data_IF_279030490073
#
_entry.id   IF_279030490073
#
_cell.length_a   1.000
_cell.length_b   1.000
_cell.length_c   1.000
_cell.angle_alpha   90.00
_cell.angle_beta   90.00
_cell.angle_gamma   90.00
#
_symmetry.space_group_name_H-M   'P 1'
#
loop_
_entity.id
_entity.type
_entity.pdbx_description
1 polymer ?
#
# COMPACT_ATOMS: atom_id res chain seq x y z
N UNK A 1 -8.14 40.07 -4.03
CA UNK A 1 -9.08 40.85 -3.25
C UNK A 1 -9.22 39.99 -1.78
N UNK A 2 -8.83 40.80 -1.13
CA UNK A 2 -9.63 40.21 0.52
C UNK A 2 -10.75 39.30 0.81
N UNK A 3 -11.71 39.97 -0.13
CA UNK A 3 -13.29 38.62 0.29
C UNK A 3 -13.21 37.73 -0.42
N UNK A 4 -12.05 36.91 -1.62
CA UNK A 4 -11.52 36.08 -1.87
C UNK A 4 -11.02 35.17 -1.44
N UNK A 5 -10.04 35.66 -0.93
CA UNK A 5 -9.02 34.65 0.85
C UNK A 5 -10.00 34.29 1.71
N UNK A 6 -11.30 34.87 2.17
CA UNK A 6 -12.28 34.65 3.17
C UNK A 6 -13.46 33.69 2.53
N UNK A 7 -13.29 33.51 1.30
CA UNK A 7 -14.33 32.09 0.55
C UNK A 7 -13.25 31.13 0.35
N UNK A 8 -12.16 31.24 0.39
CA UNK A 8 -11.15 30.19 0.05
C UNK A 8 -11.04 29.36 1.69
N UNK A 9 -10.88 30.30 2.53
CA UNK A 9 -10.34 29.83 4.19
C UNK A 9 -12.08 29.22 4.68
N UNK A 10 -13.16 29.56 4.07
CA UNK A 10 -14.35 28.77 4.60
C UNK A 10 -15.03 27.73 3.70
N UNK A 11 -14.21 27.24 2.49
CA UNK A 11 -14.17 25.87 2.10
C UNK A 11 -12.89 24.84 2.18
N UNK A 12 -12.04 25.48 3.20
CA UNK A 12 -11.33 24.18 3.81
C UNK A 12 -11.97 24.39 5.53
N UNK A 13 -13.13 23.82 4.94
CA UNK A 13 -13.76 22.65 6.37
C UNK A 13 -13.22 22.08 6.79
N UNK A 14 -12.44 21.92 8.01
CA UNK A 14 -11.91 21.06 8.89
C UNK A 14 -11.40 19.76 8.48
N UNK A 15 -10.73 19.93 7.20
CA UNK A 15 -10.99 17.79 6.99
C UNK A 15 -10.17 17.06 8.27
N UNK A 16 -11.16 16.10 8.44
CA UNK A 16 -11.37 15.17 9.08
C UNK A 16 -9.73 14.40 8.98
N UNK A 17 -9.36 14.96 10.35
CA UNK A 17 -7.75 14.18 10.83
C UNK A 17 -8.00 12.26 9.85
N UNK A 18 -8.39 11.46 10.29
CA UNK A 18 -8.69 10.60 9.21
C UNK A 18 -9.35 10.14 7.59
N UNK A 19 -9.44 11.38 7.85
CA UNK A 19 -9.48 11.63 6.15
C UNK A 19 -8.33 12.12 5.39
N UNK A 20 -7.62 12.70 6.38
CA UNK A 20 -6.67 13.32 5.88
C UNK A 20 -4.95 12.21 6.00
N UNK A 21 -5.65 10.91 6.95
CA UNK A 21 -4.54 9.57 7.10
C UNK A 21 -5.27 8.74 5.82
N UNK A 22 -6.05 8.21 5.64
CA UNK A 22 -7.03 7.77 4.79
C UNK A 22 -5.67 8.17 3.24
N UNK A 23 -5.56 9.81 3.09
CA UNK A 23 -5.25 10.13 1.62
C UNK A 23 -3.59 9.91 1.70
N UNK A 24 -3.24 10.34 3.05
CA UNK A 24 -1.88 9.97 2.75
C UNK A 24 -1.03 8.46 2.76
N UNK A 25 -1.77 7.25 3.06
CA UNK A 25 -1.79 6.17 2.85
C UNK A 25 -1.80 5.73 1.49
N UNK A 26 -2.76 5.69 1.22
CA UNK A 26 -3.05 6.16 -0.49
C UNK A 26 -1.50 6.66 -1.41
N UNK A 27 -1.44 7.66 -1.06
CA UNK A 27 -0.35 8.98 -1.70
C UNK A 27 1.11 7.94 -1.53
N UNK A 28 1.63 7.56 -0.18
CA UNK A 28 2.88 7.03 0.05
C UNK A 28 2.78 5.38 -0.53
N UNK A 29 1.65 5.13 -0.39
CA UNK A 29 1.66 3.47 -1.29
C UNK A 29 1.52 3.50 -2.85
N UNK A 30 1.29 5.02 -3.66
CA UNK A 30 1.78 5.03 -4.60
C UNK A 30 3.01 5.49 -4.86
N UNK A 31 3.26 6.57 -4.00
CA UNK A 31 4.86 6.29 -4.04
C UNK A 31 6.23 5.25 -4.94
N UNK A 32 5.57 4.55 -3.53
CA UNK A 32 6.39 3.37 -3.08
C UNK A 32 6.22 2.44 -4.76
N UNK A 33 4.61 2.54 -4.71
CA UNK A 33 4.73 1.75 -6.45
C UNK A 33 5.66 2.21 -7.36
N UNK A 34 5.66 3.35 -7.76
CA UNK A 34 6.13 4.51 -8.73
C UNK A 34 8.04 4.37 -8.45
N UNK A 35 8.14 3.72 -7.35
CA UNK A 35 9.92 3.62 -7.25
C UNK A 35 10.14 2.14 -7.77
N UNK A 36 9.06 1.25 -7.46
CA UNK A 36 8.88 -0.22 -7.45
C UNK A 36 9.19 -0.27 -9.35
N UNK A 37 8.26 0.14 -9.96
CA UNK A 37 8.17 0.40 -11.29
C UNK A 37 9.43 0.69 -11.74
N UNK A 38 10.00 2.21 -11.53
CA UNK A 38 11.10 2.53 -11.85
C UNK A 38 12.35 1.15 -11.54
N UNK A 39 12.65 0.44 -10.29
CA UNK A 39 13.26 -0.77 -10.47
C UNK A 39 12.79 -1.72 -11.29
N UNK A 40 12.03 -2.07 -11.61
CA UNK A 40 11.37 -2.89 -13.01
C UNK A 40 11.73 -2.62 -13.70
N UNK A 41 12.04 -1.46 -14.34
CA UNK A 41 12.56 -1.14 -15.77
C UNK A 41 13.82 -1.26 -15.74
N UNK A 42 14.59 -1.05 -14.48
CA UNK A 42 15.89 -1.26 -14.00
C UNK A 42 16.96 -2.44 -13.91
N UNK A 43 15.99 -3.71 -13.99
CA UNK A 43 15.89 -4.98 -13.12
C UNK A 43 16.55 -5.12 -12.06
N UNK A 44 16.46 -4.60 -11.19
CA UNK A 44 16.63 -4.43 -9.96
C UNK A 44 16.21 -4.98 -8.81
N UNK A 45 15.97 -6.20 -9.35
CA UNK A 45 14.80 -7.21 -8.31
C UNK A 45 15.26 -6.80 -7.19
N UNK A 46 16.21 -6.86 -6.03
CA UNK A 46 16.28 -6.41 -4.61
C UNK A 46 15.51 -5.49 -4.63
N UNK A 47 15.37 -4.01 -4.84
CA UNK A 47 15.33 -2.90 -4.95
C UNK A 47 13.45 -2.53 -5.02
N UNK A 48 13.28 -3.20 -6.27
CA UNK A 48 12.06 -3.53 -6.59
C UNK A 48 11.02 -4.47 -5.43
N UNK A 49 11.48 -5.76 -5.09
CA UNK A 49 10.75 -6.21 -4.04
C UNK A 49 10.94 -5.42 -2.82
N UNK A 50 11.97 -4.81 -2.32
CA UNK A 50 11.81 -3.63 -1.15
C UNK A 50 10.70 -2.95 -1.27
N UNK A 51 10.45 -1.97 -2.39
CA UNK A 51 9.81 -1.12 -2.56
C UNK A 51 7.95 -1.31 -2.48
N UNK A 52 7.77 -2.78 -3.03
CA UNK A 52 6.62 -3.06 -3.09
C UNK A 52 6.14 -3.54 -2.09
N UNK A 53 7.43 -4.60 -1.07
CA UNK A 53 7.11 -4.75 0.48
C UNK A 53 6.70 -3.12 1.88
N UNK A 54 7.33 -2.15 1.13
CA UNK A 54 7.29 -0.82 1.72
C UNK A 54 5.33 -0.23 1.36
N UNK A 55 5.44 -0.87 0.03
CA UNK A 55 4.31 0.13 -0.39
C UNK A 55 3.13 -0.87 0.40
N UNK A 56 3.12 -2.13 0.58
CA UNK A 56 1.69 -3.31 0.69
C UNK A 56 1.63 -2.93 2.15
N UNK A 57 2.87 -3.14 3.22
CA UNK A 57 3.27 -2.67 4.53
C UNK A 57 2.67 -1.71 4.88
N UNK A 58 2.90 -0.55 4.71
CA UNK A 58 2.79 1.15 4.67
C UNK A 58 1.55 0.65 4.76
N UNK A 59 0.97 0.84 3.36
CA UNK A 59 -0.39 0.97 3.50
C UNK A 59 -1.75 0.13 4.59
N UNK A 60 -1.21 -0.82 4.73
CA UNK A 60 -1.93 -1.47 5.42
C UNK A 60 -1.79 -1.23 7.20
N UNK A 61 -0.44 -0.45 7.64
CA UNK A 61 -0.15 0.09 8.62
C UNK A 61 -0.98 1.18 8.72
N UNK A 62 -1.10 1.95 7.80
CA UNK A 62 -1.70 3.36 7.94
C UNK A 62 -3.08 3.55 7.86
N UNK A 63 -4.14 2.60 7.11
CA UNK A 63 -5.50 2.04 7.18
C UNK A 63 -5.90 1.29 8.22
N UNK A 64 -5.07 0.70 8.93
CA UNK A 64 -5.57 -0.39 9.96
C UNK A 64 -4.96 0.11 11.04
N UNK A 65 -4.39 1.59 11.29
CA UNK A 65 -4.15 1.93 12.28
C UNK A 65 -2.71 1.22 13.16
N UNK A 66 -2.26 0.23 12.29
CA UNK A 66 -1.24 -1.14 13.03
C UNK A 66 -0.11 -0.07 13.39
N UNK A 67 0.70 -0.17 14.37
CA UNK A 67 2.09 -0.17 14.60
C UNK A 67 2.83 -1.13 13.88
N UNK A 68 3.92 -0.51 13.02
CA UNK A 68 5.07 -0.91 12.07
C UNK A 68 5.75 -2.47 13.01
N UNK A 69 5.65 -2.42 14.34
CA UNK A 69 6.67 -3.25 15.25
C UNK A 69 5.59 -4.44 15.71
N UNK A 70 3.97 -4.34 15.10
CA UNK A 70 3.05 -5.14 15.22
C UNK A 70 2.31 -6.47 13.97
N UNK A 71 3.24 -5.56 12.86
CA UNK A 71 2.92 -6.26 11.29
C UNK A 71 3.25 -7.34 11.26
N UNK A 72 2.16 -8.23 11.27
CA UNK A 72 2.35 -9.91 11.09
C UNK A 72 1.35 -10.10 10.38
N UNK A 73 1.48 -11.23 9.35
CA UNK A 73 0.42 -11.82 8.35
C UNK A 73 -1.11 -11.95 9.18
N UNK A 74 -0.73 -12.54 10.15
CA UNK A 74 -1.80 -12.95 10.75
C UNK A 74 -2.95 -11.68 11.42
N UNK A 75 -1.93 -10.98 12.46
CA UNK A 75 -2.76 -9.63 12.47
C UNK A 75 -3.73 -8.95 11.37
N UNK A 76 -2.90 -8.92 9.91
CA UNK A 76 -3.23 -8.29 9.01
C UNK A 76 -4.37 -9.03 8.50
N UNK A 77 -4.46 -9.81 8.11
CA UNK A 77 -5.76 -11.32 8.11
C UNK A 77 -6.82 -10.86 9.28
N UNK A 78 -6.16 -10.68 10.25
CA UNK A 78 -7.75 -10.42 11.54
C UNK A 78 -7.88 -9.21 11.15
N UNK A 79 -7.50 -8.14 11.09
CA UNK A 79 -7.88 -6.87 10.84
C UNK A 79 -8.73 -6.49 9.24
N UNK A 80 -8.02 -7.09 8.51
CA UNK A 80 -8.56 -7.26 7.13
C UNK A 80 -9.73 -7.60 7.15
N UNK A 81 -9.84 -8.74 7.91
CA UNK A 81 -11.35 -9.45 8.08
C UNK A 81 -12.17 -8.55 8.75
N UNK A 82 -11.62 -8.40 9.93
CA UNK A 82 -12.60 -7.37 10.53
C UNK A 82 -13.15 -6.25 10.05
N UNK A 83 -12.33 -5.61 8.92
CA UNK A 83 -13.30 -4.35 8.34
C UNK A 83 -13.79 -5.06 6.82
N UNK A 84 -14.53 -5.82 7.10
CA UNK A 84 -15.24 -6.42 6.03
C UNK A 84 -14.48 -7.01 4.84
N UNK A 85 -13.08 -7.24 4.58
CA UNK A 85 -12.57 -7.37 3.58
C UNK A 85 -13.05 -8.83 3.29
N UNK A 86 -13.41 -9.24 1.65
CA UNK A 86 -13.43 -10.72 1.40
C UNK A 86 -12.42 -11.70 1.16
N UNK A 87 -12.03 -13.24 1.69
CA UNK A 87 -11.52 -13.80 1.97
C UNK A 87 -10.07 -13.33 1.27
N UNK A 88 -10.70 -13.74 -0.42
CA UNK A 88 -9.72 -13.81 -1.93
C UNK A 88 -8.73 -12.65 -2.33
N UNK A 89 -9.04 -11.33 -1.49
CA UNK A 89 -8.27 -10.29 -1.99
C UNK A 89 -7.10 -10.49 -0.21
N UNK A 90 -7.92 -10.85 0.84
CA UNK A 90 -7.00 -10.97 1.87
C UNK A 90 -6.22 -12.02 1.35
N UNK A 91 -5.93 -13.03 1.04
CA UNK A 91 -4.97 -14.18 0.32
C UNK A 91 -4.11 -13.49 -0.78
N UNK A 92 -5.05 -12.78 -2.04
CA UNK A 92 -3.73 -12.06 -2.63
C UNK A 92 -2.62 -11.06 -2.21
N UNK A 93 -3.45 -10.57 -1.28
CA UNK A 93 -3.15 -9.48 -0.49
C UNK A 93 -1.57 -10.14 0.37
N UNK A 94 -1.84 -11.20 1.16
CA UNK A 94 -0.80 -12.27 2.00
C UNK A 94 0.17 -12.86 1.00
N UNK A 95 -0.44 -13.15 -0.17
CA UNK A 95 0.81 -13.66 -1.04
C UNK A 95 1.49 -13.02 -1.76
N UNK A 96 1.18 -10.94 -2.19
CA UNK A 96 2.14 -10.57 -2.65
C UNK A 96 3.51 -10.21 -1.21
N UNK A 97 3.00 -10.11 -0.03
CA UNK A 97 3.92 -10.31 1.02
C UNK A 97 4.99 -11.35 0.99
N UNK A 98 4.23 -12.57 1.01
CA UNK A 98 4.55 -13.96 0.95
C UNK A 98 6.21 -13.91 0.05
N UNK A 99 5.76 -13.12 -1.32
CA UNK A 99 6.25 -13.19 -2.44
C UNK A 99 7.64 -12.35 -2.53
N UNK A 100 6.95 -10.67 -1.74
CA UNK A 100 8.50 -10.16 -1.46
C UNK A 100 8.97 -10.83 -0.60
N UNK A 101 8.94 -11.33 0.73
CA UNK A 101 9.48 -11.89 1.52
C UNK A 101 10.75 -12.79 1.01
N UNK A 102 9.58 -14.07 -0.09
CA UNK A 102 10.91 -15.31 -0.22
C UNK A 102 11.91 -14.24 -1.15
N UNK A 103 11.42 -13.57 -2.15
CA UNK A 103 12.36 -12.51 -3.05
C UNK A 103 13.30 -11.93 -2.36
N UNK A 104 12.98 -11.19 -0.93
CA UNK A 104 14.34 -10.73 0.06
C UNK A 104 15.39 -11.41 0.78
N UNK A 105 14.95 -12.73 0.85
CA UNK A 105 15.56 -13.35 1.44
C UNK A 105 15.90 -14.76 1.21
N UNK A 106 15.43 -15.19 -0.17
CA UNK A 106 16.22 -16.17 -0.65
C UNK A 106 16.88 -15.95 -2.12
N UNK A 107 16.63 -15.07 -2.44
CA UNK A 107 17.23 -14.64 -3.99
C UNK A 107 16.18 -14.95 -4.84
N UNK A 108 15.25 -14.38 -5.29
CA UNK A 108 14.72 -14.82 -6.34
C UNK A 108 14.42 -13.09 -7.55
N UNK A 109 15.28 -13.29 -8.60
CA UNK A 109 15.53 -12.19 -9.81
C UNK A 109 14.80 -12.55 -10.75
N UNK A 110 13.85 -13.32 -10.96
CA UNK A 110 13.14 -13.37 -12.30
C UNK A 110 12.13 -12.25 -12.78
N UNK A 111 12.47 -11.72 -13.85
CA UNK A 111 11.94 -10.25 -14.04
C UNK A 111 10.16 -10.38 -14.43
N UNK A 112 10.31 -11.90 -14.44
CA UNK A 112 8.37 -12.05 -14.93
C UNK A 112 7.76 -11.94 -13.95
N UNK A 113 8.53 -12.92 -12.47
CA UNK A 113 7.57 -12.30 -11.47
C UNK A 113 7.94 -10.91 -10.79
N UNK A 114 8.75 -10.25 -11.04
CA UNK A 114 8.62 -9.13 -10.61
C UNK A 114 7.31 -7.85 -11.10
N UNK A 115 7.17 -8.42 -12.44
CA UNK A 115 6.17 -7.87 -13.47
C UNK A 115 4.52 -8.05 -12.73
N UNK A 116 4.42 -9.29 -12.47
CA UNK A 116 2.90 -9.77 -12.14
C UNK A 116 3.20 -9.79 -10.61
N UNK A 117 3.97 -9.78 -9.75
CA UNK A 117 3.82 -9.10 -8.37
C UNK A 117 3.47 -7.19 -8.44
N UNK A 118 4.36 -6.91 -9.76
CA UNK A 118 3.45 -5.23 -9.74
C UNK A 118 2.00 -5.10 -9.85
N UNK A 119 2.02 -5.56 -10.98
CA UNK A 119 0.64 -5.80 -11.71
C UNK A 119 -0.59 -6.28 -10.56
N UNK A 120 -0.66 -7.22 -9.30
CA UNK A 120 -1.32 -7.16 -8.58
C UNK A 120 -1.14 -6.39 -7.13
N UNK A 121 0.05 -6.12 -6.86
CA UNK A 121 -0.16 -4.90 -5.77
C UNK A 121 -0.71 -4.12 -6.39
N UNK A 122 -0.45 -3.44 -7.45
CA UNK A 122 -1.01 -2.34 -7.90
C UNK A 122 -2.77 -2.64 -7.90
N UNK A 123 -3.22 -3.23 -8.29
CA UNK A 123 -4.53 -4.09 -8.32
C UNK A 123 -5.09 -4.38 -6.95
N UNK A 124 -4.27 -4.99 -6.15
CA UNK A 124 -5.00 -5.53 -4.47
C UNK A 124 -4.92 -4.21 -3.98
N UNK A 125 -3.92 -3.12 -3.77
CA UNK A 125 -3.89 -2.03 -3.08
C UNK A 125 -4.97 -0.91 -3.34
N UNK A 126 -5.47 -0.87 -4.76
CA UNK A 126 -6.39 -0.29 -5.48
C UNK A 126 -7.63 -0.56 -4.96
N UNK A 127 -8.11 -2.11 -5.08
CA UNK A 127 -9.25 -2.87 -4.33
C UNK A 127 -9.68 -2.69 -3.01
N UNK A 128 -8.55 -2.85 -2.07
CA UNK A 128 -8.77 -2.50 -0.74
C UNK A 128 -8.91 -0.88 -0.44
N UNK A 129 -8.61 -0.05 -1.02
CA UNK A 129 -8.73 1.63 -1.35
C UNK A 129 -10.30 1.52 -1.20
N UNK A 130 -11.26 0.90 -2.56
CA UNK A 130 -12.21 0.65 -2.54
C UNK A 130 -13.32 -0.30 -1.15
N UNK A 131 -12.28 -0.34 -0.48
CA UNK A 131 -13.48 -1.41 0.85
C UNK A 131 -12.91 -0.18 2.11
N UNK A 132 -11.89 -0.05 2.20
CA UNK A 132 -11.48 0.44 3.72
C UNK A 132 -11.71 1.72 3.63
#
# INVERSE_FOLDING_TARGET
GFLGFRRWQARRGEVDPEVLGRQRAQKDAQLHLQNAHRHLEQNEARAFFDEVSRASLGYVSDKLHIEPSRLSKPLIRERLTAAGVEPPLIERFLQILQTCEMALFAGQDDPARMRSTYEEAEGVISELEGKL
#
